data_IF_697729333962
#
_entry.id   IF_697729333962
#
_cell.length_a   1.000
_cell.length_b   1.000
_cell.length_c   1.000
_cell.angle_alpha   90.00
_cell.angle_beta   90.00
_cell.angle_gamma   90.00
#
_symmetry.space_group_name_H-M   'P 1'
#
loop_
_entity.id
_entity.type
_entity.pdbx_description
1 polymer ?
#
# COMPACT_ATOMS: atom_id res chain seq x y z
N UNK A 1 63.70 -19.83 39.67
CA UNK A 1 62.94 -18.85 39.36
C UNK A 1 61.95 -19.27 38.78
N UNK A 2 60.80 -19.83 39.13
CA UNK A 2 59.43 -19.98 38.44
C UNK A 2 58.47 -19.22 37.57
N UNK A 3 58.65 -18.70 36.47
CA UNK A 3 57.85 -17.95 35.53
C UNK A 3 56.27 -18.19 35.95
N UNK A 4 55.34 -17.61 36.42
CA UNK A 4 53.98 -18.02 36.76
C UNK A 4 53.44 -17.61 35.44
N UNK A 5 53.21 -18.19 34.39
CA UNK A 5 52.27 -17.86 32.93
C UNK A 5 50.82 -17.95 33.62
N UNK A 6 50.35 -16.81 33.74
CA UNK A 6 48.94 -16.57 34.00
C UNK A 6 48.55 -16.32 32.22
N UNK A 7 47.69 -17.73 32.13
CA UNK A 7 46.96 -17.96 30.56
C UNK A 7 45.47 -17.29 31.01
N UNK A 8 45.66 -16.15 30.64
CA UNK A 8 44.37 -15.42 30.38
C UNK A 8 43.60 -16.14 29.20
N UNK A 9 42.23 -17.12 29.53
CA UNK A 9 42.14 -17.66 28.33
C UNK A 9 40.65 -16.58 27.54
N UNK A 10 41.52 -16.70 26.20
CA UNK A 10 40.70 -15.64 25.11
C UNK A 10 39.56 -15.19 25.22
N UNK A 11 38.68 -16.30 25.86
CA UNK A 11 37.16 -15.48 25.96
C UNK A 11 36.78 -14.67 27.21
N UNK A 12 38.11 -14.39 28.00
CA UNK A 12 38.11 -13.09 29.30
C UNK A 12 38.42 -11.61 28.63
N UNK A 13 39.62 -11.91 27.50
CA UNK A 13 40.14 -10.98 27.19
C UNK A 13 38.87 -10.07 25.83
N UNK A 14 38.22 -10.87 25.29
CA UNK A 14 37.31 -10.63 24.45
C UNK A 14 36.13 -9.94 25.46
N UNK A 15 35.70 -10.14 26.42
CA UNK A 15 34.19 -9.95 27.77
C UNK A 15 35.09 -8.49 28.22
N UNK A 16 36.46 -8.25 28.39
CA UNK A 16 37.05 -7.17 28.52
C UNK A 16 37.06 -5.84 27.49
N UNK A 17 37.40 -5.98 25.95
CA UNK A 17 37.33 -5.41 25.19
C UNK A 17 36.04 -4.43 24.77
N UNK A 18 34.68 -5.72 25.10
CA UNK A 18 33.35 -5.34 25.24
C UNK A 18 33.08 -4.35 26.12
N UNK A 19 33.45 -4.46 27.33
CA UNK A 19 33.05 -3.96 28.18
C UNK A 19 34.15 -2.54 28.03
N UNK A 20 35.04 -2.28 27.05
CA UNK A 20 35.88 -0.90 27.27
C UNK A 20 35.05 -0.59 25.58
N UNK A 21 34.49 -1.30 25.01
CA UNK A 21 33.59 -0.49 24.23
C UNK A 21 32.64 -0.37 24.26
N UNK A 22 31.84 -0.52 25.76
CA UNK A 22 30.21 -0.05 26.02
C UNK A 22 30.81 1.21 26.75
N UNK A 23 31.54 1.18 27.42
CA UNK A 23 32.09 2.63 28.23
C UNK A 23 32.84 3.55 27.00
N UNK A 24 33.12 3.32 26.52
CA UNK A 24 33.87 4.76 25.34
C UNK A 24 32.63 5.06 25.08
N UNK A 25 31.21 4.29 24.21
CA UNK A 25 29.90 4.50 23.81
C UNK A 25 29.11 4.98 24.89
N UNK A 26 29.23 4.77 26.16
CA UNK A 26 28.74 5.60 26.92
C UNK A 26 29.21 6.58 27.49
N UNK A 27 30.69 6.69 27.41
CA UNK A 27 31.04 8.31 27.25
C UNK A 27 31.06 9.08 26.48
N UNK A 28 31.01 8.40 24.95
CA UNK A 28 30.86 9.42 24.15
C UNK A 28 29.19 9.72 23.83
N UNK A 29 27.92 9.28 24.33
CA UNK A 29 26.62 9.66 24.06
C UNK A 29 26.84 10.93 25.11
N UNK A 30 27.62 10.44 26.51
CA UNK A 30 27.39 11.93 27.54
C UNK A 30 28.02 13.27 26.69
N UNK A 31 29.49 13.39 26.20
CA UNK A 31 29.78 14.07 25.94
C UNK A 31 29.11 14.67 24.53
N UNK A 32 28.43 14.09 24.14
CA UNK A 32 27.46 14.62 22.85
C UNK A 32 26.30 15.56 23.74
N UNK A 33 26.12 14.76 24.79
CA UNK A 33 24.42 14.99 25.71
C UNK A 33 24.82 16.62 25.93
N UNK A 34 26.15 16.90 26.66
CA UNK A 34 26.13 18.22 27.44
C UNK A 34 26.84 19.34 25.98
N UNK A 35 27.40 19.39 25.02
CA UNK A 35 27.76 19.53 23.58
C UNK A 35 26.24 20.02 23.00
N UNK A 36 25.18 19.39 22.67
CA UNK A 36 24.04 19.60 22.26
C UNK A 36 23.07 19.97 22.71
N UNK A 37 23.23 20.21 23.93
CA UNK A 37 22.51 21.22 24.75
C UNK A 37 22.53 22.69 24.66
N UNK A 38 23.64 22.89 24.25
CA UNK A 38 24.25 24.80 23.91
C UNK A 38 23.35 24.44 22.73
N UNK A 39 22.23 25.72 22.89
CA UNK A 39 21.75 26.46 21.55
C UNK A 39 22.99 27.19 20.79
N UNK A 40 22.80 26.31 19.61
CA UNK A 40 23.77 27.43 18.51
C UNK A 40 23.07 28.09 17.90
N UNK A 41 23.39 29.36 17.89
CA UNK A 41 22.73 30.42 16.93
C UNK A 41 22.42 30.29 15.86
N UNK A 42 21.55 29.86 14.84
CA UNK A 42 21.09 29.52 13.64
C UNK A 42 21.72 31.05 12.72
N UNK A 43 22.87 30.58 11.99
CA UNK A 43 23.19 31.24 10.87
C UNK A 43 22.10 31.27 9.89
N UNK A 44 22.11 32.52 9.58
CA UNK A 44 20.75 33.10 8.20
C UNK A 44 21.51 32.42 7.12
N UNK A 45 20.68 31.63 6.28
CA UNK A 45 21.72 31.10 5.08
C UNK A 45 20.38 31.44 4.28
N UNK A 46 20.74 32.60 3.26
CA UNK A 46 20.10 33.05 2.39
C UNK A 46 19.78 32.04 0.69
N UNK A 47 20.72 31.21 0.94
CA UNK A 47 20.58 30.17 -0.24
C UNK A 47 19.47 29.11 -0.23
N UNK A 48 19.27 29.32 -1.77
CA UNK A 48 17.93 28.95 -1.87
C UNK A 48 18.37 26.85 -2.07
N UNK A 49 17.24 26.62 -1.38
CA UNK A 49 17.56 24.83 -1.35
C UNK A 49 17.35 24.46 -2.10
N UNK A 50 17.58 23.30 -3.14
CA UNK A 50 17.16 22.69 -3.97
C UNK A 50 17.09 21.18 -3.52
N UNK A 51 15.93 20.51 -3.82
CA UNK A 51 15.56 19.71 -3.07
C UNK A 51 15.57 18.16 -3.72
N UNK A 52 16.34 17.31 -3.65
CA UNK A 52 16.35 15.99 -4.29
C UNK A 52 16.12 14.91 -3.52
N UNK A 53 15.50 13.73 -3.86
CA UNK A 53 15.30 12.54 -3.21
C UNK A 53 16.86 11.62 -2.93
N UNK A 54 17.31 11.54 -2.02
CA UNK A 54 18.33 10.56 -1.87
C UNK A 54 18.80 9.39 -2.70
N UNK A 55 19.38 8.99 -3.42
CA UNK A 55 20.48 8.49 -4.19
C UNK A 55 21.52 7.65 -3.89
N UNK A 56 21.82 6.93 -3.59
CA UNK A 56 23.14 6.50 -3.47
C UNK A 56 23.96 6.77 -4.43
N UNK A 57 23.81 6.15 -5.59
CA UNK A 57 23.82 6.40 -6.80
C UNK A 57 24.38 7.68 -7.29
N UNK A 58 23.66 8.38 -6.79
CA UNK A 58 23.80 10.16 -7.68
C UNK A 58 24.66 10.73 -6.83
N UNK A 59 25.81 10.38 -6.54
CA UNK A 59 26.41 10.92 -5.90
C UNK A 59 26.93 12.42 -7.02
N UNK A 60 26.96 12.58 -7.73
CA UNK A 60 26.99 13.32 -8.74
C UNK A 60 26.48 14.93 -8.82
N UNK A 61 25.62 14.44 -7.90
CA UNK A 61 24.64 15.92 -8.15
C UNK A 61 25.36 16.84 -7.66
N UNK A 62 25.94 17.41 -6.97
CA UNK A 62 26.81 18.26 -6.33
C UNK A 62 27.68 18.92 -6.99
N UNK A 63 28.42 18.13 -8.22
CA UNK A 63 29.30 18.24 -9.15
C UNK A 63 28.18 19.10 -10.35
N UNK A 64 27.44 18.56 -10.70
CA UNK A 64 26.00 19.18 -11.51
C UNK A 64 25.84 20.35 -11.23
N UNK A 65 25.26 20.67 -10.50
CA UNK A 65 24.95 21.66 -9.31
C UNK A 65 26.20 23.07 -9.63
N UNK A 66 27.28 22.75 -9.48
CA UNK A 66 28.40 23.58 -9.77
C UNK A 66 28.62 23.93 -11.16
N UNK A 67 29.16 22.90 -11.51
CA UNK A 67 28.49 23.06 -13.61
C UNK A 67 27.69 23.53 -14.29
N UNK A 68 26.40 23.77 -13.52
CA UNK A 68 25.58 24.45 -14.29
C UNK A 68 24.78 25.84 -13.79
N UNK A 69 25.94 26.15 -12.11
CA UNK A 69 25.92 27.60 -11.58
C UNK A 69 26.07 28.59 -12.88
N UNK A 70 27.21 28.52 -13.98
CA UNK A 70 27.02 29.55 -14.37
C UNK A 70 26.22 30.02 -15.54
N UNK A 71 25.46 28.59 -16.02
CA UNK A 71 24.45 29.01 -16.88
C UNK A 71 23.10 29.57 -16.29
N UNK A 72 23.19 29.26 -14.97
CA UNK A 72 21.88 30.05 -14.30
C UNK A 72 22.33 31.51 -14.29
N UNK A 73 23.52 31.74 -14.79
CA UNK A 73 24.25 33.30 -14.23
C UNK A 73 23.85 33.74 -15.24
N UNK A 74 23.78 33.58 -16.17
CA UNK A 74 23.45 34.03 -18.41
C UNK A 74 22.15 34.60 -17.69
N UNK A 75 21.31 34.52 -17.30
CA UNK A 75 19.86 34.65 -17.04
C UNK A 75 20.19 35.95 -15.85
N UNK A 76 19.40 37.46 -16.47
CA UNK A 76 19.47 38.12 -15.02
C UNK A 76 18.97 38.09 -14.31
N UNK A 77 17.27 37.46 -14.48
CA UNK A 77 16.77 36.47 -13.54
C UNK A 77 16.80 35.54 -12.49
N UNK A 78 17.82 34.57 -13.04
CA UNK A 78 17.91 33.83 -12.22
C UNK A 78 19.62 33.97 -11.28
N UNK A 79 20.03 34.75 -12.21
CA UNK A 79 21.37 35.50 -11.26
C UNK A 79 20.85 36.21 -9.38
N UNK A 80 19.71 36.63 -10.15
CA UNK A 80 19.41 37.38 -8.68
C UNK A 80 18.50 36.58 -7.46
N UNK A 81 18.36 35.34 -8.20
CA UNK A 81 18.06 34.01 -7.44
C UNK A 81 18.14 33.45 -6.72
N UNK A 82 19.52 33.31 -7.36
CA UNK A 82 20.70 31.92 -7.10
C UNK A 82 21.89 33.11 -7.44
N UNK A 83 22.25 34.12 -6.38
CA UNK A 83 23.39 34.86 -6.16
C UNK A 83 24.76 33.68 -6.05
N UNK A 84 24.28 32.62 -4.80
CA UNK A 84 25.54 32.00 -4.40
C UNK A 84 25.49 30.64 -4.90
N UNK A 85 25.78 29.03 -4.98
CA UNK A 85 25.63 27.87 -5.30
C UNK A 85 24.00 27.44 -4.30
N UNK A 86 23.13 27.12 -4.82
CA UNK A 86 22.11 26.31 -4.36
C UNK A 86 22.29 25.40 -3.31
N UNK A 87 21.77 25.88 -1.64
CA UNK A 87 21.97 24.66 -1.46
C UNK A 87 21.26 23.23 -1.34
N UNK A 88 22.29 22.01 -1.63
CA UNK A 88 21.53 20.50 -2.04
C UNK A 88 20.94 19.88 -0.42
N UNK A 89 19.70 19.80 -0.67
CA UNK A 89 19.12 19.62 0.35
C UNK A 89 18.61 17.86 -0.42
N UNK A 90 18.43 17.14 0.57
CA UNK A 90 18.09 15.76 0.24
C UNK A 90 16.54 14.85 1.04
N UNK A 91 15.72 14.62 0.40
CA UNK A 91 14.73 13.99 1.08
C UNK A 91 15.07 12.44 1.39
N UNK A 92 14.36 12.24 1.88
CA UNK A 92 14.44 10.40 2.14
C UNK A 92 13.42 10.06 1.44
N UNK A 93 13.59 8.89 0.24
CA UNK A 93 12.91 8.10 -0.08
C UNK A 93 11.81 7.47 0.53
N UNK A 94 10.70 7.20 -0.38
CA UNK A 94 9.97 6.06 0.15
C UNK A 94 10.44 4.95 0.78
N UNK A 95 10.25 4.89 2.31
CA UNK A 95 10.75 3.82 2.85
C UNK A 95 9.80 2.84 3.08
N UNK A 96 9.97 1.11 3.46
CA UNK A 96 8.68 0.15 3.49
C UNK A 96 8.01 0.74 4.37
N UNK A 97 8.34 1.10 5.66
CA UNK A 97 7.55 1.79 6.44
C UNK A 97 6.71 2.93 6.21
N UNK A 98 6.97 3.53 5.48
CA UNK A 98 6.63 4.95 5.30
C UNK A 98 5.15 4.52 4.19
N UNK A 99 5.82 3.14 3.48
CA UNK A 99 4.65 2.66 2.52
C UNK A 99 3.62 1.54 2.80
N UNK A 100 3.99 0.71 4.11
CA UNK A 100 3.28 -0.09 4.62
C UNK A 100 2.15 0.61 6.01
N UNK A 101 3.39 1.61 6.75
CA UNK A 101 2.75 2.04 7.80
C UNK A 101 1.74 3.40 7.69
N UNK A 102 0.39 2.95 7.56
CA UNK A 102 -0.44 4.27 7.37
C UNK A 102 -0.95 4.56 9.17
N UNK A 103 -0.21 6.06 9.16
CA UNK A 103 -1.00 6.46 10.62
C UNK A 103 -2.65 7.29 10.03
N UNK A 104 -2.83 6.65 9.98
CA UNK A 104 -5.16 7.20 9.40
C UNK A 104 -5.82 7.39 10.77
N UNK A 105 -6.16 8.68 11.30
CA UNK A 105 -7.33 8.58 12.08
C UNK A 105 -8.63 8.12 11.45
N UNK A 106 -8.79 7.40 13.04
CA UNK A 106 -10.43 6.61 12.17
C UNK A 106 -11.22 7.62 11.70
N UNK A 107 -11.70 7.16 10.36
CA UNK A 107 -12.66 7.65 9.44
C UNK A 107 -14.05 7.46 9.99
N UNK A 108 -15.11 8.43 10.34
CA UNK A 108 -16.43 8.38 10.73
C UNK A 108 -17.40 7.85 9.41
N UNK A 109 -16.80 7.38 8.47
CA UNK A 109 -17.36 6.92 7.51
C UNK A 109 -18.44 5.43 8.12
N UNK A 110 -19.43 5.44 7.76
CA UNK A 110 -20.49 4.02 7.66
C UNK A 110 -19.57 2.89 7.45
N UNK A 111 -18.96 2.08 7.58
CA UNK A 111 -19.12 0.65 7.04
C UNK A 111 -19.92 -0.01 5.90
N UNK A 112 -19.50 -0.97 5.04
CA UNK A 112 -20.13 -0.83 3.62
C UNK A 112 -20.10 -0.79 2.43
N UNK A 113 -20.98 -1.05 1.59
CA UNK A 113 -20.79 -0.67 -0.10
C UNK A 113 -21.95 -0.12 -0.25
N UNK A 114 -21.59 1.36 -0.68
CA UNK A 114 -22.21 2.48 -1.21
C UNK A 114 -22.36 2.93 -2.50
N UNK A 115 -22.79 3.59 -3.27
CA UNK A 115 -23.07 3.67 -4.52
C UNK A 115 -21.80 5.30 -4.63
N UNK A 116 -21.26 4.95 -5.85
CA UNK A 116 -20.58 6.57 -6.17
C UNK A 116 -20.90 6.93 -6.68
N UNK A 117 -22.35 7.55 -6.36
CA UNK A 117 -23.17 8.64 -6.91
C UNK A 117 -22.95 8.88 -8.39
N UNK A 118 -22.18 8.79 -9.36
CA UNK A 118 -21.60 9.20 -10.63
C UNK A 118 -22.79 8.88 -11.72
N UNK A 119 -23.67 9.73 -12.33
CA UNK A 119 -24.56 9.48 -13.26
C UNK A 119 -24.56 8.58 -13.78
N UNK A 120 -23.02 8.87 -14.55
CA UNK A 120 -22.64 7.29 -15.56
C UNK A 120 -22.35 5.76 -14.86
N UNK A 121 -22.28 5.77 -13.67
CA UNK A 121 -22.23 4.16 -13.03
C UNK A 121 -23.31 3.10 -13.19
N UNK A 122 -23.01 2.57 -14.26
CA UNK A 122 -23.84 1.33 -14.48
C UNK A 122 -24.02 0.67 -13.44
N UNK A 123 -22.60 0.36 -12.80
CA UNK A 123 -22.39 -0.76 -11.88
C UNK A 123 -23.22 -0.42 -10.54
N UNK A 124 -23.81 1.16 -9.85
CA UNK A 124 -24.80 1.26 -9.10
C UNK A 124 -26.16 1.19 -9.14
N UNK A 125 -26.73 0.48 -10.23
CA UNK A 125 -27.64 -0.02 -10.40
C UNK A 125 -28.12 -1.68 -10.12
N UNK A 126 -26.72 -2.30 -9.67
CA UNK A 126 -26.22 -3.48 -9.55
C UNK A 126 -26.13 -3.80 -8.47
N UNK A 127 -25.46 -2.81 -7.52
CA UNK A 127 -25.15 -2.68 -5.83
C UNK A 127 -26.00 -2.91 -5.13
N UNK A 128 -25.62 -4.28 -4.46
CA UNK A 128 -26.35 -4.33 -3.12
C UNK A 128 -25.41 -3.45 -1.92
N UNK A 129 -26.20 -2.46 -1.39
CA UNK A 129 -25.67 -1.62 -0.34
C UNK A 129 -25.86 -2.23 1.24
N UNK A 130 -25.07 -3.03 1.38
CA UNK A 130 -24.98 -3.81 2.50
C UNK A 130 -23.60 -3.73 3.43
N UNK A 131 -23.92 -3.90 4.75
CA UNK A 131 -22.83 -3.62 5.20
C UNK A 131 -22.49 -5.21 5.60
N UNK A 132 -22.66 -5.79 5.86
CA UNK A 132 -23.15 -7.45 5.61
C UNK A 132 -22.89 -8.30 4.41
N UNK A 133 -22.09 -9.49 4.60
CA UNK A 133 -21.98 -10.35 3.18
C UNK A 133 -22.03 -12.12 3.75
N UNK A 134 -23.02 -12.64 3.56
CA UNK A 134 -22.98 -14.04 3.95
C UNK A 134 -22.33 -15.00 3.22
N UNK A 135 -21.24 -15.78 4.03
CA UNK A 135 -19.91 -16.56 3.03
C UNK A 135 -20.76 -17.73 2.77
N UNK A 136 -20.93 -18.12 1.42
CA UNK A 136 -21.20 -19.59 0.78
C UNK A 136 -20.96 -20.36 1.28
N UNK A 137 -21.99 -21.71 1.70
CA UNK A 137 -21.47 -22.84 2.24
C UNK A 137 -21.22 -22.60 3.83
N UNK A 138 -21.75 -21.47 4.10
CA UNK A 138 -21.67 -21.53 5.80
C UNK A 138 -22.49 -20.77 6.35
N UNK A 139 -22.93 -20.95 7.48
CA UNK A 139 -23.65 -20.03 8.48
C UNK A 139 -22.98 -18.82 9.08
N UNK A 140 -21.97 -18.76 8.49
CA UNK A 140 -21.06 -17.44 8.99
C UNK A 140 -21.63 -15.96 8.64
N UNK A 141 -21.58 -14.70 8.62
CA UNK A 141 -21.78 -14.24 8.19
C UNK A 141 -20.43 -12.82 8.44
N UNK A 142 -19.99 -12.34 7.52
CA UNK A 142 -18.95 -11.31 7.46
C UNK A 142 -19.19 -10.17 7.46
N UNK A 143 -18.66 -9.27 8.68
CA UNK A 143 -19.43 -7.79 8.10
C UNK A 143 -18.03 -6.80 7.53
N UNK A 144 -18.71 -6.10 6.71
CA UNK A 144 -17.78 -5.32 6.12
C UNK A 144 -17.38 -3.93 7.15
N UNK A 145 -15.91 -3.50 7.63
CA UNK A 145 -15.19 -3.07 8.79
C UNK A 145 -15.24 -1.71 7.66
N UNK A 146 -14.75 -1.38 6.75
CA UNK A 146 -14.69 -0.17 6.04
C UNK A 146 -15.89 0.00 4.94
N UNK A 147 -15.49 1.44 4.67
CA UNK A 147 -16.19 2.00 3.65
C UNK A 147 -15.82 1.80 2.03
N UNK A 148 -16.50 0.84 1.12
CA UNK A 148 -16.13 0.66 -0.30
C UNK A 148 -17.25 1.22 -1.15
N UNK A 149 -16.66 2.11 -2.00
CA UNK A 149 -17.62 2.38 -3.39
C UNK A 149 -17.87 1.60 -4.46
N UNK A 150 -18.48 1.91 -5.70
CA UNK A 150 -17.93 1.23 -6.88
C UNK A 150 -16.96 2.06 -7.43
N UNK A 151 -16.58 3.15 -7.14
CA UNK A 151 -14.79 3.66 -7.67
C UNK A 151 -14.05 3.11 -6.42
N UNK A 152 -13.86 2.46 -5.68
CA UNK A 152 -13.20 1.69 -5.20
C UNK A 152 -11.92 0.49 -6.29
N UNK A 153 -10.69 0.78 -5.60
CA UNK A 153 -9.90 0.05 -6.05
C UNK A 153 -9.36 -1.09 -4.87
N UNK A 154 -8.40 -2.48 -5.31
CA UNK A 154 -8.02 -3.43 -4.58
C UNK A 154 -9.16 -4.14 -3.68
N UNK A 155 -10.39 -4.48 -4.12
CA UNK A 155 -11.23 -5.08 -3.72
C UNK A 155 -11.50 -6.63 -3.97
N UNK A 156 -12.06 -7.25 -2.91
CA UNK A 156 -12.71 -8.16 -3.36
C UNK A 156 -14.20 -8.21 -3.25
N UNK A 157 -15.13 -8.81 -4.35
CA UNK A 157 -16.33 -8.59 -4.55
C UNK A 157 -16.95 -9.79 -4.98
N UNK A 158 -18.46 -10.12 -4.64
CA UNK A 158 -19.30 -11.10 -4.78
C UNK A 158 -20.45 -10.57 -5.74
N UNK A 159 -20.13 -11.49 -7.02
CA UNK A 159 -21.84 -11.37 -7.98
C UNK A 159 -22.75 -12.59 -7.27
N UNK A 160 -23.72 -12.04 -7.22
CA UNK A 160 -25.01 -13.38 -7.11
C UNK A 160 -25.75 -12.95 -8.39
N UNK A 161 -26.25 -14.12 -8.65
CA UNK A 161 -27.33 -14.66 -9.81
C UNK A 161 -28.62 -14.81 -8.94
N UNK A 162 -29.48 -14.17 -9.58
CA UNK A 162 -31.03 -14.27 -9.28
C UNK A 162 -32.33 -14.78 -9.59
N UNK A 163 -31.60 -15.01 -10.92
CA UNK A 163 -32.22 -15.73 -11.91
C UNK A 163 -31.80 -17.45 -11.28
N UNK A 164 -30.80 -17.63 -10.79
CA UNK A 164 -30.42 -19.14 -11.00
C UNK A 164 -31.43 -19.69 -9.28
N UNK A 165 -32.01 -21.19 -9.50
CA UNK A 165 -32.78 -21.09 -8.69
C UNK A 165 -31.82 -21.58 -7.59
N UNK A 166 -30.94 -21.78 -7.49
CA UNK A 166 -29.44 -22.30 -6.32
C UNK A 166 -28.90 -20.90 -5.77
N UNK A 167 -28.99 -19.98 -6.47
CA UNK A 167 -29.04 -18.62 -5.93
C UNK A 167 -26.90 -18.22 -6.28
N UNK A 168 -26.22 -18.74 -7.65
CA UNK A 168 -25.48 -19.03 -8.04
C UNK A 168 -24.52 -17.81 -7.63
N UNK A 169 -23.57 -18.11 -7.14
CA UNK A 169 -22.36 -16.60 -6.53
C UNK A 169 -21.17 -16.77 -7.26
N UNK A 170 -20.42 -15.44 -7.75
CA UNK A 170 -19.45 -15.43 -7.72
C UNK A 170 -18.13 -14.74 -7.13
N UNK A 171 -17.10 -14.97 -6.46
CA UNK A 171 -16.23 -14.05 -5.90
C UNK A 171 -15.02 -14.21 -6.96
N UNK A 172 -14.47 -12.69 -6.67
CA UNK A 172 -13.66 -11.79 -7.34
C UNK A 172 -12.74 -10.93 -6.81
N UNK A 173 -11.39 -11.11 -7.57
CA UNK A 173 -10.65 -9.90 -6.82
C UNK A 173 -10.73 -8.41 -8.36
N UNK A 174 -10.34 -7.71 -8.00
CA UNK A 174 -10.17 -6.27 -8.87
C UNK A 174 -9.11 -5.25 -7.80
N UNK A 175 -8.15 -5.08 -8.72
CA UNK A 175 -6.97 -4.16 -8.49
C UNK A 175 -7.23 -3.07 -8.60
N UNK A 176 -7.89 -2.77 -9.71
CA UNK A 176 -8.88 -1.72 -10.69
C UNK A 176 -10.13 -1.46 -9.83
N UNK A 177 -10.31 -0.50 -10.68
CA UNK A 177 -11.62 0.62 -9.42
C UNK A 177 -13.32 -0.87 -9.86
N UNK A 178 -14.01 -1.11 -9.35
CA UNK A 178 -14.87 -2.48 -9.33
C UNK A 178 -15.74 -2.12 -10.40
N UNK A 179 -15.71 -0.74 -10.82
CA UNK A 179 -16.94 -0.74 -11.91
C UNK A 179 -16.51 -0.61 -12.88
N UNK A 180 -15.33 -0.53 -13.15
CA UNK A 180 -14.39 -1.33 -14.61
C UNK A 180 -14.23 -2.51 -14.90
N UNK A 181 -14.09 -3.30 -13.58
CA UNK A 181 -14.24 -5.07 -13.84
C UNK A 181 -15.60 -5.40 -13.64
N UNK A 182 -16.62 -4.42 -13.55
CA UNK A 182 -18.03 -4.60 -13.03
C UNK A 182 -18.39 -4.24 -15.21
N UNK A 183 -18.28 -3.62 -15.71
CA UNK A 183 -18.00 -3.13 -17.37
C UNK A 183 -18.06 -4.22 -18.10
N UNK A 184 -16.40 -5.13 -17.23
CA UNK A 184 -16.00 -5.79 -18.53
C UNK A 184 -17.01 -7.10 -18.31
N UNK A 185 -17.56 -7.42 -17.26
CA UNK A 185 -18.54 -8.85 -16.94
C UNK A 185 -19.22 -7.96 -17.99
N UNK A 186 -19.83 -7.20 -17.79
CA UNK A 186 -21.59 -6.72 -18.60
C UNK A 186 -21.18 -7.21 -20.02
N UNK A 187 -19.94 -6.25 -20.63
CA UNK A 187 -19.48 -6.72 -21.65
C UNK A 187 -19.78 -7.72 -22.27
N UNK A 188 -18.68 -8.78 -21.38
CA UNK A 188 -18.88 -10.45 -21.56
C UNK A 188 -20.12 -11.28 -22.26
N UNK A 189 -21.21 -10.19 -20.78
CA UNK A 189 -22.32 -11.08 -20.80
C UNK A 189 -23.39 -10.70 -22.06
N UNK A 190 -23.38 -9.24 -22.45
CA UNK A 190 -23.69 -8.59 -23.73
C UNK A 190 -23.36 -9.27 -25.00
N UNK A 191 -21.91 -9.94 -24.70
CA UNK A 191 -21.72 -10.60 -26.29
C UNK A 191 -21.49 -11.80 -25.98
N UNK A 192 -22.43 -12.53 -25.57
CA UNK A 192 -22.21 -13.89 -25.56
C UNK A 192 -21.51 -14.85 -24.95
N UNK A 193 -20.36 -14.19 -24.64
CA UNK A 193 -19.68 -15.10 -24.28
C UNK A 193 -19.02 -15.76 -23.20
N UNK A 194 -18.41 -16.82 -23.07
CA UNK A 194 -18.56 -17.87 -22.21
C UNK A 194 -16.96 -18.38 -21.65
N UNK A 195 -16.18 -17.59 -22.12
CA UNK A 195 -14.92 -17.83 -21.73
C UNK A 195 -14.76 -17.32 -20.33
N UNK A 196 -15.15 -17.25 -19.81
CA UNK A 196 -15.09 -16.52 -18.36
C UNK A 196 -16.20 -17.31 -17.39
N UNK A 197 -15.84 -17.35 -15.70
CA UNK A 197 -17.05 -18.16 -15.11
C UNK A 197 -18.34 -17.70 -15.34
N UNK A 198 -18.21 -15.99 -14.70
CA UNK A 198 -19.18 -15.32 -15.05
C UNK A 198 -20.28 -15.21 -16.01
N UNK A 199 -18.96 -15.61 -17.34
CA UNK A 199 -20.24 -15.47 -19.13
C UNK A 199 -20.55 -16.80 -18.92
N UNK A 200 -20.10 -18.17 -18.60
CA UNK A 200 -20.36 -19.76 -18.65
C UNK A 200 -21.80 -19.75 -17.74
N UNK A 201 -21.76 -19.09 -16.84
CA UNK A 201 -23.21 -18.67 -16.13
C UNK A 201 -24.16 -17.80 -16.33
N UNK A 202 -24.22 -17.21 -16.99
CA UNK A 202 -25.46 -16.34 -17.87
C UNK A 202 -25.40 -16.78 -19.31
N UNK A 203 -24.71 -16.98 -19.99
CA UNK A 203 -24.98 -17.88 -20.99
C UNK A 203 -25.31 -19.13 -21.19
N UNK A 204 -25.31 -20.23 -20.05
CA UNK A 204 -25.96 -21.66 -19.88
C UNK A 204 -27.26 -21.51 -19.63
N UNK A 205 -27.59 -20.71 -18.85
CA UNK A 205 -28.76 -20.36 -18.46
C UNK A 205 -30.09 -19.38 -18.94
N UNK A 206 -29.66 -18.86 -20.06
CA UNK A 206 -30.53 -17.47 -20.84
C UNK A 206 -30.84 -16.72 -19.51
N UNK A 207 -29.72 -16.42 -18.47
CA UNK A 207 -30.10 -15.17 -17.75
C UNK A 207 -29.73 -14.18 -18.23
N UNK A 208 -30.09 -12.85 -17.80
CA UNK A 208 -29.81 -11.38 -18.10
C UNK A 208 -28.54 -10.66 -17.56
N UNK A 209 -28.71 -9.33 -17.64
CA UNK A 209 -27.92 -8.68 -16.73
C UNK A 209 -28.70 -8.29 -15.58
N UNK A 210 -29.98 -7.97 -16.04
CA UNK A 210 -30.81 -7.91 -14.92
C UNK A 210 -31.23 -8.74 -13.73
N UNK A 211 -30.59 -9.84 -13.66
CA UNK A 211 -30.15 -10.64 -12.64
C UNK A 211 -28.98 -10.94 -11.63
N UNK A 212 -28.05 -9.79 -12.19
CA UNK A 212 -26.94 -9.59 -11.66
C UNK A 212 -26.88 -8.53 -10.58
N UNK A 213 -26.54 -8.80 -9.14
CA UNK A 213 -26.30 -8.30 -8.12
C UNK A 213 -24.82 -8.44 -7.61
N UNK A 214 -24.67 -6.79 -7.34
CA UNK A 214 -22.78 -7.13 -6.68
C UNK A 214 -22.88 -6.34 -5.78
N UNK A 215 -21.88 -7.20 -5.28
CA UNK A 215 -21.46 -6.81 -3.75
C UNK A 215 -19.93 -6.43 -3.44
N UNK A 216 -19.46 -5.51 -2.94
CA UNK A 216 -17.77 -5.15 -2.63
C UNK A 216 -17.66 -5.46 -1.17
N UNK A 217 -16.35 -6.09 -0.89
CA UNK A 217 -15.75 -6.42 0.13
C UNK A 217 -14.11 -6.08 0.52
N UNK A 218 -13.58 -6.66 2.03
CA UNK A 218 -12.27 -6.27 2.04
C UNK A 218 -11.41 -6.88 1.37
N UNK A 219 -10.31 -6.65 1.18
CA UNK A 219 -9.42 -7.73 0.59
C UNK A 219 -8.89 -8.56 1.10
N UNK A 220 -7.78 -8.82 2.40
CA UNK A 220 -7.46 -9.82 3.43
C UNK A 220 -8.37 -10.23 4.32
N UNK A 221 -8.96 -9.12 5.22
CA UNK A 221 -10.22 -10.41 6.10
C UNK A 221 -11.03 -11.06 5.46
N UNK A 222 -11.76 -10.44 4.76
CA UNK A 222 -12.81 -11.23 3.65
C UNK A 222 -12.33 -12.56 3.27
N UNK A 223 -11.12 -12.87 2.64
CA UNK A 223 -10.33 -14.16 2.72
C UNK A 223 -10.05 -15.00 3.32
N UNK A 224 -9.14 -14.31 4.54
CA UNK A 224 -9.27 -15.12 5.81
C UNK A 224 -10.23 -15.95 6.51
N UNK A 225 -11.74 -15.50 5.96
CA UNK A 225 -12.65 -15.66 6.69
C UNK A 225 -13.90 -16.81 5.92
N UNK A 226 -13.11 -16.90 4.38
CA UNK A 226 -13.54 -18.12 3.72
C UNK A 226 -13.05 -19.70 4.30
N UNK A 227 -13.46 -20.59 4.37
CA UNK A 227 -12.97 -22.29 5.19
C UNK A 227 -12.14 -22.31 3.90
N UNK A 228 -11.04 -23.43 4.84
CA UNK A 228 -9.27 -23.38 4.24
C UNK A 228 -9.60 -24.11 2.91
N UNK A 229 -10.23 -24.60 2.52
CA UNK A 229 -10.07 -24.87 0.76
C UNK A 229 -10.02 -23.71 -0.21
N UNK A 230 -10.82 -21.84 0.54
CA UNK A 230 -10.25 -21.36 -0.65
C UNK A 230 -8.92 -20.25 -0.25
N UNK A 231 -7.96 -20.62 0.58
CA UNK A 231 -6.95 -19.90 0.65
C UNK A 231 -5.79 -19.94 -0.57
N UNK A 232 -6.10 -21.40 -0.77
CA UNK A 232 -5.34 -22.31 -2.12
C UNK A 232 -5.51 -21.91 -3.25
N UNK A 233 -6.86 -21.41 -3.35
CA UNK A 233 -7.95 -21.70 -4.80
C UNK A 233 -7.96 -20.06 -5.22
N UNK A 234 -7.83 -19.19 -4.30
CA UNK A 234 -7.70 -17.75 -5.02
C UNK A 234 -6.62 -17.75 -6.17
N UNK A 235 -5.41 -18.70 -6.09
CA UNK A 235 -4.22 -18.77 -7.27
C UNK A 235 -4.45 -19.42 -8.66
N UNK A 236 -5.58 -20.59 -8.17
CA UNK A 236 -5.84 -21.63 -9.20
C UNK A 236 -7.18 -22.04 -8.75
N UNK A 237 -8.21 -20.97 -10.00
CA UNK A 237 -9.57 -21.87 -10.17
C UNK A 237 -10.55 -20.46 -9.42
N UNK A 238 -11.04 -19.74 -10.24
CA UNK A 238 -12.45 -19.41 -9.65
C UNK A 238 -13.39 -20.07 -9.98
N UNK A 239 -13.21 -20.97 -8.61
CA UNK A 239 -14.62 -22.12 -8.75
C UNK A 239 -15.01 -21.71 -7.70
N UNK A 240 -16.50 -21.29 -7.57
CA UNK A 240 -17.74 -21.34 -6.32
C UNK A 240 -18.97 -21.04 -7.79
N UNK A 241 -19.12 -21.48 -9.09
CA UNK A 241 -20.47 -21.67 -9.48
C UNK A 241 -21.24 -22.92 -8.81
N UNK A 242 -22.22 -22.33 -8.39
CA UNK A 242 -23.33 -23.06 -7.68
C UNK A 242 -24.77 -23.15 -7.91
N UNK A 243 -24.27 -24.08 -9.15
CA UNK A 243 -26.13 -24.20 -9.48
C UNK A 243 -26.18 -25.84 -9.21
#
# INVERSE_FOLDING_TARGET
>A
MTEINFSIPYGKLLLIRDTIRRLLMIKSTEQVKYTLLDYKEKTENNRVPIVVTYNPQLNIIRKIARDLQPMLHTDTRLKQIFLELPLLSYRQPPNLRKMIVRSALPKTTKAGTFPCNSNRCETCKYLLCKDQVAIPNTQKVYTIVDHYLCASSNVVYMITCTGCSTGGKYIGEAGQKLCTRMNYHRHKINTESCDTPVGQQFCSQNHSLQDMQNLCCAFPAFICSLPDEGALVLRKLAIYSYC
#
